data_IF_118251034941
#
_entry.id   IF_118251034941
#
_cell.length_a   1.000
_cell.length_b   1.000
_cell.length_c   1.000
_cell.angle_alpha   90.00
_cell.angle_beta   90.00
_cell.angle_gamma   90.00
#
_symmetry.space_group_name_H-M   'P 1'
#
loop_
_entity.id
_entity.type
_entity.pdbx_description
1 polymer ?
#
# COMPACT_ATOMS: atom_id res chain seq x y z
N UNK A 1 -7.20 -3.06 -16.34
CA UNK A 1 -6.27 -1.66 -16.77
C UNK A 1 -7.43 -0.55 -17.07
N UNK A 2 -8.29 -0.33 -18.35
CA UNK A 2 -9.03 0.23 -18.64
C UNK A 2 -9.52 1.68 -17.84
N UNK A 3 -10.03 0.72 -16.40
CA UNK A 3 -11.01 1.32 -15.56
C UNK A 3 -10.00 2.27 -14.88
N UNK A 4 -8.63 1.90 -14.34
CA UNK A 4 -7.57 2.96 -14.09
C UNK A 4 -7.14 4.12 -14.79
N UNK A 5 -7.35 3.65 -16.11
CA UNK A 5 -6.87 4.66 -16.98
C UNK A 5 -7.61 5.80 -17.09
N UNK A 6 -8.75 5.53 -17.32
CA UNK A 6 -10.60 6.05 -17.11
C UNK A 6 -9.87 7.00 -15.99
N UNK A 7 -10.15 6.25 -14.79
CA UNK A 7 -10.11 7.14 -13.48
C UNK A 7 -8.66 8.28 -13.33
N UNK A 8 -7.55 8.18 -14.15
CA UNK A 8 -6.72 8.54 -13.99
C UNK A 8 -6.78 10.31 -15.14
N UNK A 9 -7.62 9.93 -15.92
CA UNK A 9 -8.11 10.98 -16.99
C UNK A 9 -9.13 12.01 -16.26
N UNK A 10 -9.98 11.06 -15.31
CA UNK A 10 -11.43 11.52 -14.89
C UNK A 10 -10.83 12.21 -13.45
N UNK A 11 -9.47 12.16 -13.06
CA UNK A 11 -9.27 12.68 -11.75
C UNK A 11 -9.20 14.52 -11.48
N UNK A 12 -8.92 14.81 -12.69
CA UNK A 12 -8.85 16.40 -13.08
C UNK A 12 -10.55 17.02 -12.63
N UNK A 13 -11.74 16.54 -13.31
CA UNK A 13 -12.51 16.39 -13.74
C UNK A 13 -13.40 16.77 -12.29
N UNK A 14 -13.23 15.24 -11.53
CA UNK A 14 -13.42 15.04 -10.08
C UNK A 14 -12.92 15.66 -9.04
N UNK A 15 -11.53 16.39 -9.03
CA UNK A 15 -11.12 17.34 -8.02
C UNK A 15 -12.12 18.74 -8.14
N UNK A 16 -12.67 19.38 -9.36
CA UNK A 16 -13.01 19.91 -9.72
C UNK A 16 -12.46 21.17 -10.11
N UNK A 17 -11.59 20.66 -10.94
CA UNK A 17 -10.23 21.49 -11.57
C UNK A 17 -10.72 22.06 -13.09
N UNK A 18 -11.75 21.22 -13.73
CA UNK A 18 -11.91 21.52 -15.07
C UNK A 18 -13.74 20.95 -15.13
N UNK A 19 -14.08 21.24 -15.95
CA UNK A 19 -15.52 20.62 -16.45
C UNK A 19 -15.60 19.77 -17.38
N UNK A 20 -14.47 19.37 -18.29
CA UNK A 20 -13.88 18.85 -19.33
C UNK A 20 -12.68 17.88 -19.12
N UNK A 21 -12.31 17.04 -18.77
CA UNK A 21 -10.62 16.22 -18.58
C UNK A 21 -10.36 16.52 -19.98
N UNK A 22 -10.59 16.98 -21.21
CA UNK A 22 -10.17 17.22 -22.29
C UNK A 22 -9.18 18.35 -21.99
N UNK A 23 -9.47 19.62 -21.35
CA UNK A 23 -9.44 20.49 -20.65
C UNK A 23 -7.95 20.90 -19.83
N UNK A 24 -7.85 19.50 -19.12
CA UNK A 24 -6.78 19.59 -18.20
C UNK A 24 -5.54 19.42 -18.80
N UNK A 25 -4.61 20.53 -19.04
CA UNK A 25 -3.15 20.23 -19.66
C UNK A 25 -2.39 19.19 -19.06
N UNK A 26 -1.83 18.77 -17.63
CA UNK A 26 -1.37 17.75 -17.31
C UNK A 26 -1.37 16.32 -17.49
N UNK A 27 -2.33 16.53 -17.85
CA UNK A 27 -3.26 14.91 -17.82
C UNK A 27 -2.89 14.32 -19.52
N UNK A 28 -2.59 13.01 -19.77
CA UNK A 28 -2.63 12.44 -21.19
C UNK A 28 -3.79 12.26 -22.16
N UNK A 29 -4.46 12.58 -21.45
CA UNK A 29 -6.48 12.22 -22.12
C UNK A 29 -6.67 12.82 -23.47
N UNK A 30 -6.11 13.83 -23.05
CA UNK A 30 -6.04 14.66 -24.92
C UNK A 30 -5.39 13.78 -26.20
N UNK A 31 -4.06 13.07 -25.79
CA UNK A 31 -3.16 12.28 -26.58
C UNK A 31 -3.81 10.87 -26.79
N UNK A 32 -5.34 10.98 -25.92
CA UNK A 32 -6.26 9.31 -26.58
C UNK A 32 -6.93 9.54 -26.98
N UNK A 33 -7.57 11.11 -27.05
CA UNK A 33 -8.30 11.52 -28.44
C UNK A 33 -8.49 12.76 -29.35
N UNK A 34 -7.35 12.57 -29.12
CA UNK A 34 -6.90 13.48 -30.55
C UNK A 34 -6.10 12.84 -31.23
N UNK A 35 -6.08 12.89 -32.45
CA UNK A 35 -5.03 12.14 -33.56
C UNK A 35 -3.53 12.22 -33.98
N UNK A 36 -3.32 13.71 -33.21
CA UNK A 36 -2.14 13.67 -32.46
C UNK A 36 -1.50 12.82 -31.32
N UNK A 37 -0.08 12.54 -32.29
CA UNK A 37 0.41 11.24 -31.12
C UNK A 37 1.43 12.55 -30.28
N UNK A 38 1.37 12.64 -29.48
CA UNK A 38 2.31 12.70 -28.40
C UNK A 38 3.01 11.38 -28.33
N UNK A 39 4.19 11.25 -28.75
CA UNK A 39 5.67 10.46 -27.79
C UNK A 39 6.08 9.91 -26.74
N UNK A 40 5.35 10.77 -26.02
CA UNK A 40 5.46 10.41 -24.23
C UNK A 40 4.02 9.61 -24.05
N UNK A 41 3.29 9.00 -24.75
CA UNK A 41 2.05 8.43 -24.23
C UNK A 41 2.05 6.94 -25.55
N UNK A 42 2.35 5.51 -24.74
CA UNK A 42 2.14 4.45 -25.37
C UNK A 42 0.23 3.97 -25.23
N UNK A 43 -0.09 3.83 -26.14
CA UNK A 43 -1.48 3.92 -26.55
C UNK A 43 -1.95 2.94 -26.96
N UNK A 44 -1.21 2.61 -27.97
CA UNK A 44 -2.12 1.02 -28.82
C UNK A 44 -2.14 -0.36 -28.09
N UNK A 45 -1.49 -0.47 -27.18
CA UNK A 45 -1.77 -1.63 -25.94
C UNK A 45 -3.35 -1.14 -25.05
N UNK A 46 -4.17 0.25 -25.04
CA UNK A 46 -5.04 0.06 -24.45
C UNK A 46 -6.27 0.50 -26.18
N UNK A 47 -5.86 0.45 -26.97
CA UNK A 47 -6.16 0.47 -27.70
C UNK A 47 -7.23 -0.87 -28.98
N UNK A 48 -5.96 -1.52 -28.22
CA UNK A 48 -6.02 -2.92 -28.91
C UNK A 48 -7.27 -3.53 -28.06
N UNK A 49 -7.22 -3.41 -27.32
CA UNK A 49 -8.51 -3.79 -26.12
C UNK A 49 -9.71 -3.25 -26.68
N UNK A 50 -9.96 -2.31 -27.60
CA UNK A 50 -11.22 -1.69 -27.91
C UNK A 50 -11.55 -2.22 -29.71
N UNK A 51 -10.85 -2.32 -30.91
CA UNK A 51 -10.22 -2.11 -31.77
C UNK A 51 -8.80 -1.93 -32.48
N UNK A 52 -8.61 -3.19 -33.38
CA UNK A 52 -7.62 -2.38 -34.49
C UNK A 52 -7.31 -2.27 -35.16
N UNK A 53 -8.68 -1.35 -35.62
CA UNK A 53 -8.62 -0.12 -36.29
C UNK A 53 -8.63 1.19 -35.19
N UNK A 54 -7.23 1.97 -35.45
CA UNK A 54 -7.02 3.24 -34.52
C UNK A 54 -8.08 4.28 -34.28
N UNK A 55 -8.89 4.38 -35.36
CA UNK A 55 -9.60 5.31 -35.00
C UNK A 55 -10.73 4.68 -34.39
N UNK A 56 -11.53 3.95 -34.65
CA UNK A 56 -12.71 3.11 -33.80
C UNK A 56 -12.39 3.12 -32.43
N UNK A 57 -11.07 2.29 -32.34
CA UNK A 57 -10.76 2.42 -30.51
C UNK A 57 -10.45 3.71 -30.01
N UNK A 58 -9.71 4.45 -30.80
CA UNK A 58 -9.79 6.22 -30.29
C UNK A 58 -11.72 6.54 -29.75
N UNK A 59 -12.34 6.55 -30.55
CA UNK A 59 -13.64 6.84 -30.28
C UNK A 59 -14.55 5.88 -29.17
N UNK A 60 -14.42 4.36 -28.92
CA UNK A 60 -14.79 3.70 -28.14
C UNK A 60 -14.08 4.13 -26.69
N UNK A 61 -12.71 4.28 -26.80
CA UNK A 61 -12.10 4.57 -25.58
C UNK A 61 -12.49 5.83 -25.36
N UNK A 62 -12.61 6.77 -25.97
CA UNK A 62 -13.46 8.00 -25.55
C UNK A 62 -14.42 8.17 -24.78
N UNK A 63 -15.92 7.37 -25.97
CA UNK A 63 -17.19 7.25 -25.24
C UNK A 63 -16.81 6.00 -23.90
N UNK A 64 -15.68 5.43 -23.81
CA UNK A 64 -15.83 4.27 -22.26
C UNK A 64 -15.28 5.36 -21.65
N UNK A 65 -14.28 6.07 -21.32
CA UNK A 65 -13.74 7.58 -20.02
C UNK A 65 -15.15 8.23 -20.06
N UNK A 66 -15.67 8.86 -21.01
CA UNK A 66 -17.10 9.95 -21.07
C UNK A 66 -18.13 9.23 -20.08
N UNK A 67 -18.62 7.71 -20.27
CA UNK A 67 -19.65 7.27 -19.74
C UNK A 67 -19.30 7.03 -18.13
N UNK A 68 -17.92 7.34 -17.59
CA UNK A 68 -17.40 7.62 -16.52
C UNK A 68 -17.57 8.55 -15.49
N UNK A 69 -17.99 9.32 -15.71
CA UNK A 69 -17.44 11.14 -15.64
C UNK A 69 -18.53 11.15 -14.26
N UNK A 70 -20.10 10.28 -14.57
CA UNK A 70 -20.48 10.29 -13.41
C UNK A 70 -20.33 9.67 -11.84
N UNK A 71 -19.37 8.50 -11.69
CA UNK A 71 -18.99 7.87 -11.18
C UNK A 71 -18.00 8.06 -9.48
N UNK A 72 -17.89 9.43 -9.50
CA UNK A 72 -17.49 10.40 -8.27
C UNK A 72 -16.19 10.06 -8.44
N UNK A 73 -16.08 9.73 -6.94
CA UNK A 73 -14.90 8.94 -6.14
C UNK A 73 -14.74 7.84 -6.08
N UNK A 74 -13.86 6.94 -6.29
CA UNK A 74 -14.13 4.92 -6.63
C UNK A 74 -13.15 4.68 -5.39
N UNK A 75 -13.44 4.69 -4.43
CA UNK A 75 -12.86 3.95 -3.35
C UNK A 75 -12.55 2.75 -3.42
N UNK A 76 -13.06 1.87 -4.16
CA UNK A 76 -12.49 0.40 -3.98
C UNK A 76 -11.18 0.61 -5.32
N UNK A 77 -10.44 2.23 -5.77
CA UNK A 77 -9.05 2.41 -5.97
C UNK A 77 -8.27 2.65 -5.07
N UNK A 78 -8.83 2.35 -3.73
CA UNK A 78 -7.99 2.94 -2.20
C UNK A 78 -7.99 1.66 -1.56
N UNK A 79 -8.84 0.63 -1.64
CA UNK A 79 -9.08 -0.48 -0.80
C UNK A 79 -7.76 -0.79 -0.78
N UNK A 80 -6.98 -0.79 0.37
CA UNK A 80 -5.61 -1.55 0.55
C UNK A 80 -5.90 -2.99 1.11
N UNK A 81 -5.26 -4.14 0.23
CA UNK A 81 -5.63 -4.99 0.98
C UNK A 81 -4.13 -5.87 1.89
N UNK A 82 -3.05 -4.97 0.92
CA UNK A 82 -2.05 -5.38 0.96
C UNK A 82 -1.41 -3.93 0.87
N UNK A 83 -0.51 -3.32 1.72
CA UNK A 83 0.08 -2.21 1.65
C UNK A 83 1.37 -1.61 0.38
N UNK A 84 1.55 -2.72 0.06
CA UNK A 84 2.11 -2.72 -1.39
C UNK A 84 1.77 -3.30 -2.40
N UNK A 85 0.10 -3.52 -2.97
CA UNK A 85 -0.24 -3.78 -3.77
C UNK A 85 -1.87 -3.75 -3.83
N UNK A 86 -2.35 -2.53 -4.89
CA UNK A 86 -3.79 -2.24 -4.70
C UNK A 86 -4.74 -2.89 -6.22
N UNK A 87 -5.15 -3.58 -5.50
CA UNK A 87 -6.45 -4.54 -6.59
C UNK A 87 -7.04 -5.62 -5.60
N UNK A 88 -8.41 -6.24 -6.32
CA UNK A 88 -8.98 -7.75 -5.93
C UNK A 88 -8.20 -8.14 -5.38
N UNK A 89 -8.64 -9.56 -4.85
CA UNK A 89 -7.47 -10.77 -3.77
C UNK A 89 -6.77 -11.67 -5.08
N UNK A 90 -7.78 -11.59 -5.81
CA UNK A 90 -7.34 -12.34 -6.90
C UNK A 90 -5.99 -12.40 -7.78
N UNK A 91 -6.06 -10.84 -7.53
CA UNK A 91 -5.05 -10.21 -8.20
C UNK A 91 -4.00 -9.83 -7.44
N UNK A 92 -3.90 -9.77 -5.99
CA UNK A 92 -3.03 -9.81 -5.43
C UNK A 92 -2.16 -11.27 -4.91
N UNK A 93 -3.12 -11.95 -5.14
CA UNK A 93 -2.62 -13.89 -4.82
C UNK A 93 -1.58 -14.01 -6.04
N UNK A 94 -2.09 -13.65 -7.26
CA UNK A 94 -1.37 -14.15 -8.49
C UNK A 94 0.01 -13.27 -8.55
N UNK A 95 0.40 -12.12 -7.87
CA UNK A 95 1.39 -11.25 -7.58
C UNK A 95 2.19 -11.91 -7.22
N UNK A 96 1.54 -12.59 -5.41
CA UNK A 96 2.34 -13.16 -4.73
C UNK A 96 3.07 -14.02 -5.38
N UNK A 97 2.07 -15.10 -5.99
CA UNK A 97 2.62 -16.65 -6.71
C UNK A 97 3.84 -16.62 -7.56
N UNK A 98 3.81 -14.93 -8.44
CA UNK A 98 4.67 -14.60 -9.66
C UNK A 98 5.99 -13.91 -8.72
N UNK A 99 5.77 -13.94 -7.89
CA UNK A 99 7.21 -13.08 -6.79
C UNK A 99 7.56 -14.19 -6.02
N UNK A 100 7.27 -15.57 -6.54
CA UNK A 100 7.26 -16.36 -5.05
C UNK A 100 7.59 -16.17 -3.87
N UNK A 101 6.75 -15.14 -3.55
CA UNK A 101 6.53 -14.47 -1.91
C UNK A 101 5.12 -15.30 -1.72
N UNK A 102 5.34 -15.38 -0.44
CA UNK A 102 4.26 -16.47 0.32
C UNK A 102 3.14 -15.17 0.24
N UNK A 103 1.96 -15.52 0.07
CA UNK A 103 0.46 -14.84 0.58
C UNK A 103 0.98 -14.65 2.20
N UNK A 104 0.74 -13.08 2.17
CA UNK A 104 1.00 -12.57 3.39
C UNK A 104 -0.14 -12.95 4.30
N UNK A 105 -0.42 -14.10 4.92
CA UNK A 105 -1.62 -14.11 5.97
C UNK A 105 -0.86 -12.66 6.83
N UNK A 106 -2.44 -12.09 7.14
CA UNK A 106 -2.70 -11.68 8.13
C UNK A 106 -3.18 -12.45 9.56
N UNK A 107 -2.34 -12.46 10.45
CA UNK A 107 -2.31 -12.97 11.41
C UNK A 107 -3.56 -12.20 12.62
N UNK A 108 -4.32 -12.59 13.19
CA UNK A 108 -5.08 -11.87 13.72
C UNK A 108 -4.87 -11.57 15.52
N UNK A 109 -3.49 -10.86 15.28
CA UNK A 109 -2.56 -10.42 16.47
C UNK A 109 -2.92 -9.03 16.87
N UNK A 110 -2.74 -8.61 17.91
CA UNK A 110 -3.39 -7.59 18.31
C UNK A 110 -2.16 -6.49 18.97
N UNK A 111 -2.09 -5.05 18.18
CA UNK A 111 -0.63 -4.44 18.88
C UNK A 111 -0.07 -4.67 19.97
N UNK A 112 -0.56 -4.85 20.76
CA UNK A 112 -0.73 -4.91 22.37
C UNK A 112 0.06 -6.46 22.57
N UNK A 113 -0.07 -7.47 21.58
CA UNK A 113 0.65 -8.63 21.77
C UNK A 113 1.73 -8.50 21.18
N UNK A 114 1.88 -7.84 19.98
CA UNK A 114 2.78 -7.58 19.38
C UNK A 114 3.83 -7.12 20.30
N UNK A 115 3.49 -5.92 20.93
CA UNK A 115 4.52 -4.95 21.65
C UNK A 115 4.66 -5.55 22.91
N UNK A 116 4.18 -6.51 23.92
CA UNK A 116 4.40 -7.68 24.45
C UNK A 116 5.48 -8.74 23.88
N UNK A 117 5.11 -9.06 23.38
CA UNK A 117 6.51 -10.63 22.80
C UNK A 117 8.18 -9.56 22.48
N UNK A 118 7.29 -8.34 21.41
CA UNK A 118 8.79 -7.17 21.59
C UNK A 118 9.63 -7.02 22.65
N UNK A 119 8.31 -6.65 23.86
CA UNK A 119 9.53 -6.17 25.02
C UNK A 119 9.90 -7.58 25.54
N UNK A 120 9.43 -8.91 25.67
CA UNK A 120 9.55 -10.02 26.04
C UNK A 120 11.53 -10.03 25.37
N UNK A 121 11.03 -10.20 23.92
CA UNK A 121 12.30 -10.75 23.16
C UNK A 121 13.32 -9.75 23.64
N UNK A 122 13.43 -8.27 23.70
CA UNK A 122 14.38 -7.60 23.72
C UNK A 122 15.00 -7.37 25.12
N UNK A 123 14.39 -7.81 26.33
CA UNK A 123 14.29 -7.71 27.43
C UNK A 123 14.63 -6.18 28.30
N UNK A 124 13.24 -5.55 27.20
CA UNK A 124 12.64 -3.94 27.75
C UNK A 124 11.27 -4.08 28.60
N UNK A 125 11.12 -3.28 29.33
CA UNK A 125 9.86 -2.97 30.26
C UNK A 125 9.18 -2.74 29.04
N UNK A 126 7.61 -2.93 29.51
CA UNK A 126 6.64 -2.43 28.15
C UNK A 126 6.20 -1.15 28.24
N UNK A 127 6.10 -0.59 29.59
CA UNK A 127 6.20 0.69 29.70
C UNK A 127 7.13 1.67 28.94
N UNK A 128 8.27 1.33 28.66
CA UNK A 128 9.18 1.79 28.13
C UNK A 128 8.89 2.63 26.61
N UNK A 129 8.15 1.22 26.15
CA UNK A 129 7.99 1.61 24.80
C UNK A 129 6.71 2.69 24.49
N UNK A 130 5.70 3.28 25.59
CA UNK A 130 4.82 3.98 25.22
C UNK A 130 5.69 5.50 26.01
N UNK A 131 6.68 5.26 26.91
CA UNK A 131 7.12 6.51 27.47
C UNK A 131 7.76 7.36 26.47
N UNK A 132 7.83 8.44 26.88
CA UNK A 132 8.47 9.34 26.47
C UNK A 132 10.20 9.57 26.11
N UNK A 133 11.09 8.16 26.75
CA UNK A 133 12.39 8.52 27.24
C UNK A 133 13.00 8.70 26.09
N UNK A 134 14.29 9.32 26.19
CA UNK A 134 15.50 9.92 25.40
C UNK A 134 16.44 8.52 25.37
N UNK A 135 16.48 7.44 25.53
CA UNK A 135 17.34 6.11 25.46
C UNK A 135 16.75 5.49 24.09
N UNK A 136 17.58 5.65 23.58
CA UNK A 136 17.34 4.64 22.25
C UNK A 136 16.46 3.67 22.32
N UNK A 137 16.32 2.85 23.04
CA UNK A 137 16.01 1.73 23.34
C UNK A 137 14.01 1.81 23.31
N UNK A 138 13.27 2.49 23.47
CA UNK A 138 12.09 3.13 23.27
C UNK A 138 11.82 3.08 22.39
N UNK A 139 12.51 3.83 21.76
CA UNK A 139 11.92 3.88 19.75
C UNK A 139 12.43 2.64 19.09
N UNK A 140 13.39 1.57 19.37
CA UNK A 140 13.60 0.64 18.61
C UNK A 140 12.58 -0.34 18.97
N UNK A 141 11.96 -0.57 20.35
CA UNK A 141 10.77 -1.25 20.38
C UNK A 141 9.34 -1.06 19.79
N UNK A 142 9.39 0.77 19.43
CA UNK A 142 8.24 0.96 18.56
C UNK A 142 8.40 0.67 17.17
N UNK A 143 9.88 0.67 16.79
CA UNK A 143 10.13 0.42 15.71
C UNK A 143 9.92 -1.37 15.40
N UNK A 144 10.73 -1.93 16.29
CA UNK A 144 10.07 -3.10 15.77
C UNK A 144 8.84 -3.96 15.45
N UNK A 145 7.77 -3.49 17.11
CA UNK A 145 6.53 -3.54 16.93
C UNK A 145 5.75 -2.96 15.83
N UNK A 146 6.13 -2.02 15.39
CA UNK A 146 5.57 -1.26 14.03
C UNK A 146 5.94 -2.37 12.80
N UNK A 147 6.79 -2.68 12.59
CA UNK A 147 7.79 -3.71 11.71
C UNK A 147 6.79 -4.85 11.48
N UNK A 148 6.70 -5.37 12.87
CA UNK A 148 6.37 -7.02 12.58
C UNK A 148 4.71 -6.52 12.59
N UNK A 149 4.20 -5.83 13.28
CA UNK A 149 2.66 -5.07 13.14
C UNK A 149 2.30 -5.34 11.59
N UNK A 150 3.30 -4.53 11.28
CA UNK A 150 2.82 -4.33 9.64
C UNK A 150 2.99 -5.46 8.54
N UNK A 151 3.70 -6.39 8.64
CA UNK A 151 4.36 -7.67 8.31
C UNK A 151 3.28 -8.87 8.42
N UNK A 152 2.83 -8.96 9.87
CA UNK A 152 1.63 -9.68 10.33
C UNK A 152 0.51 -9.53 10.82
N UNK A 153 0.30 -8.36 11.04
CA UNK A 153 -1.19 -7.73 11.72
C UNK A 153 -1.79 -6.90 10.16
N UNK A 154 -0.96 -6.77 9.23
CA UNK A 154 -1.83 -5.98 8.45
C UNK A 154 -1.77 -4.13 8.90
N UNK A 155 -1.08 -4.07 10.17
CA UNK A 155 -1.35 -2.56 10.98
C UNK A 155 -0.76 -1.86 9.77
N UNK A 156 -1.40 -0.50 9.61
CA UNK A 156 -1.26 0.95 8.83
C UNK A 156 -0.16 1.77 9.87
N UNK A 157 0.77 2.31 9.40
CA UNK A 157 1.90 3.01 10.12
C UNK A 157 1.15 4.00 11.15
N UNK A 158 0.00 4.50 11.11
CA UNK A 158 -1.24 5.73 11.77
C UNK A 158 -1.49 4.76 12.86
N UNK A 159 -1.68 3.68 12.44
CA UNK A 159 -2.43 3.02 13.58
C UNK A 159 -1.33 2.40 14.67
N UNK A 160 -0.34 1.85 14.46
CA UNK A 160 1.18 1.61 15.50
C UNK A 160 0.93 2.97 16.16
N UNK A 161 1.48 4.10 14.76
CA UNK A 161 1.75 5.56 16.15
C UNK A 161 0.42 6.12 16.97
N UNK A 162 -0.77 5.37 16.90
CA UNK A 162 -1.76 6.10 17.63
C UNK A 162 -1.81 5.21 18.71
N UNK A 163 -1.54 3.47 18.54
CA UNK A 163 -1.27 3.08 19.80
C UNK A 163 -0.38 3.24 20.60
N UNK A 164 0.89 3.57 20.34
CA UNK A 164 2.09 4.23 21.09
C UNK A 164 1.87 5.86 21.69
N UNK A 165 0.68 6.69 21.06
CA UNK A 165 0.68 8.08 21.33
C UNK A 165 1.98 8.70 20.97
N UNK A 166 2.09 8.41 19.30
CA UNK A 166 3.42 9.36 18.52
C UNK A 166 2.92 9.79 17.44
N UNK A 167 3.45 10.33 16.55
CA UNK A 167 3.59 10.90 15.28
C UNK A 167 3.72 9.63 14.28
N UNK A 168 3.13 9.53 13.05
CA UNK A 168 3.10 8.70 12.03
C UNK A 168 4.84 8.68 11.37
N UNK A 169 5.00 9.89 11.61
CA UNK A 169 6.61 10.70 11.05
C UNK A 169 7.71 9.73 12.13
N UNK A 170 7.30 10.08 13.10
CA UNK A 170 8.49 9.16 14.31
C UNK A 170 8.77 7.61 14.32
N UNK A 171 7.45 6.81 13.76
CA UNK A 171 7.00 5.60 13.79
C UNK A 171 8.15 5.31 12.24
N UNK A 172 7.19 6.16 11.11
CA UNK A 172 8.08 5.62 9.88
C UNK A 172 9.45 5.81 9.89
N UNK A 173 10.22 6.73 10.53
CA UNK A 173 11.41 6.71 10.59
C UNK A 173 12.42 6.06 11.56
N UNK A 174 11.90 5.30 12.48
CA UNK A 174 12.51 4.52 13.39
C UNK A 174 12.30 3.01 12.61
N UNK A 175 10.98 2.63 11.66
CA UNK A 175 11.15 1.53 11.04
C UNK A 175 12.43 1.61 10.45
N UNK A 176 12.39 2.80 9.20
CA UNK A 176 13.28 2.72 8.51
C UNK A 176 15.04 3.02 8.67
N UNK A 177 15.14 3.59 9.79
CA UNK A 177 16.41 2.96 10.83
C UNK A 177 16.36 1.33 11.33
N UNK A 178 15.04 0.63 11.73
CA UNK A 178 15.39 -0.61 11.70
C UNK A 178 15.67 -1.42 10.77
N UNK A 179 14.86 -1.38 9.60
CA UNK A 179 15.01 -1.67 8.45
C UNK A 179 16.99 -1.62 8.00
N UNK A 180 17.92 -0.86 8.39
CA UNK A 180 18.83 -0.42 7.88
C UNK A 180 19.71 -1.79 9.22
N UNK A 181 19.24 -1.56 10.07
CA UNK A 181 19.26 -2.17 11.29
C UNK A 181 19.94 -3.82 11.51
N UNK A 182 18.78 -4.25 10.49
CA UNK A 182 18.74 -5.56 9.92
C UNK A 182 19.23 -5.85 8.57
N UNK A 183 19.91 -5.25 7.92
CA UNK A 183 20.86 -5.52 6.68
C UNK A 183 22.40 -5.02 7.21
N UNK A 184 22.40 -4.91 8.13
CA UNK A 184 23.82 -5.36 9.08
C UNK A 184 24.04 -6.24 10.41
N UNK A 185 23.04 -6.22 10.80
CA UNK A 185 23.65 -7.40 12.15
C UNK A 185 22.32 -8.42 12.05
N UNK A 186 22.95 -9.30 11.49
CA UNK A 186 22.80 -10.94 11.51
C UNK A 186 22.26 -11.35 12.74
N UNK A 187 22.54 -11.03 14.06
CA UNK A 187 22.07 -11.15 15.68
C UNK A 187 20.68 -10.92 15.50
N UNK A 188 20.95 -9.34 15.13
CA UNK A 188 19.17 -8.69 15.31
C UNK A 188 18.04 -9.29 14.49
N UNK A 189 18.72 -9.73 12.94
CA UNK A 189 17.83 -10.34 12.49
C UNK A 189 17.02 -11.14 13.11
N UNK A 190 18.37 -12.12 13.54
CA UNK A 190 17.70 -14.08 14.32
C UNK A 190 16.27 -13.53 15.19
N UNK A 191 16.93 -12.02 16.03
CA UNK A 191 15.40 -11.97 17.20
C UNK A 191 14.50 -11.35 16.63
N UNK A 192 14.44 -10.82 15.86
CA UNK A 192 12.99 -10.36 14.92
C UNK A 192 12.37 -11.79 14.40
N UNK A 193 13.18 -12.48 13.77
CA UNK A 193 12.58 -13.78 13.29
C UNK A 193 11.47 -14.46 14.35
N UNK A 194 12.99 -15.10 15.51
CA UNK A 194 12.28 -15.19 16.58
C UNK A 194 10.81 -14.89 16.99
N UNK A 195 10.60 -13.51 17.32
CA UNK A 195 9.46 -12.91 17.91
C UNK A 195 8.35 -13.08 16.94
N UNK A 196 8.65 -12.88 15.09
CA UNK A 196 7.63 -13.37 14.06
C UNK A 196 7.11 -15.22 14.47
N UNK A 197 8.30 -15.73 14.46
CA UNK A 197 7.41 -17.23 14.96
C UNK A 197 6.86 -17.50 16.28
N UNK A 198 7.46 -17.26 17.15
CA UNK A 198 6.81 -16.95 18.29
C UNK A 198 5.56 -16.14 18.07
N UNK A 199 5.19 -15.31 17.18
CA UNK A 199 3.54 -14.64 17.49
C UNK A 199 2.74 -15.38 16.10
N UNK A 200 3.24 -15.92 15.12
CA UNK A 200 2.78 -16.96 14.39
C UNK A 200 2.33 -18.23 15.02
N UNK A 201 3.17 -18.96 16.07
CA UNK A 201 2.64 -20.32 16.85
C UNK A 201 1.51 -19.63 17.56
N UNK A 202 1.29 -18.06 18.19
CA UNK A 202 0.43 -18.32 19.08
C UNK A 202 -1.13 -17.53 18.30
N UNK A 203 -0.81 -17.59 17.14
CA UNK A 203 -2.21 -16.83 16.35
C UNK A 203 -2.52 -17.29 15.55
N UNK A 204 -3.81 -17.51 15.48
CA UNK A 204 -4.84 -17.32 14.11
C UNK A 204 -4.55 -16.89 13.06
N UNK A 205 -5.00 -17.31 11.90
CA UNK A 205 -5.05 -16.72 10.42
C UNK A 205 -6.44 -15.88 10.17
N UNK A 206 -6.27 -14.46 10.11
CA UNK A 206 -7.31 -13.56 10.00
C UNK A 206 -7.91 -13.63 8.71
N UNK A 207 -9.47 -14.21 8.41
CA UNK A 207 -9.87 -14.73 6.75
C UNK A 207 -10.83 -13.18 7.03
N UNK A 208 -10.09 -12.41 5.73
CA UNK A 208 -10.43 -11.34 5.66
C UNK A 208 -11.81 -11.63 4.25
N UNK A 209 -12.89 -11.12 5.01
CA UNK A 209 -14.16 -11.67 4.51
C UNK A 209 -14.98 -10.19 3.96
#
# INVERSE_FOLDING_TARGET
>A
MLELSAYIHLNALRAGLVEDPIKYRWCSYRSYVRENKDDLVERDFLFAQFSQNKKVAMRQYERFVKGRMGQGHREDFYELKDQRFLGEEEFVDNVHRRLNEESPFVYDISLGQIASEVSSALHLPTDLLHSLSRNRQGPLGRAVTGYVGRKLGGYQIKTTAAHFHRDPVVISQGIRRLENKLKEEKGFVKTVIGIEQSLIRKSSRKILI
#
